data_IF_688102308473
#
_entry.id   IF_688102308473
#
_cell.length_a   1.000
_cell.length_b   1.000
_cell.length_c   1.000
_cell.angle_alpha   90.00
_cell.angle_beta   90.00
_cell.angle_gamma   90.00
#
_symmetry.space_group_name_H-M   'P 1'
#
loop_
_entity.id
_entity.type
_entity.pdbx_description
1 polymer ?
#
# COMPACT_ATOMS: atom_id res chain seq x y z
N UNK A 1 15.01 -9.77 -7.52
CA UNK A 1 13.41 -10.79 -7.00
C UNK A 1 12.96 -9.11 -6.10
N UNK A 2 11.99 -8.61 -5.64
CA UNK A 2 11.84 -7.36 -5.42
C UNK A 2 10.47 -7.75 -4.67
N UNK A 3 9.79 -8.54 -3.58
CA UNK A 3 8.34 -8.22 -2.98
C UNK A 3 9.01 -7.68 -1.63
N UNK A 4 7.79 -6.98 -1.18
CA UNK A 4 7.69 -5.97 -0.67
C UNK A 4 7.03 -6.09 0.87
N UNK A 5 5.48 -6.76 0.34
CA UNK A 5 4.61 -7.20 1.48
C UNK A 5 3.71 -7.96 1.05
N UNK A 6 3.25 -8.78 1.38
CA UNK A 6 2.04 -9.92 1.69
C UNK A 6 0.93 -9.79 2.43
N UNK A 7 0.18 -9.57 2.42
CA UNK A 7 -1.02 -9.57 3.36
C UNK A 7 -2.70 -10.82 3.00
N UNK A 8 -2.36 -11.56 3.92
CA UNK A 8 -3.94 -12.60 4.01
C UNK A 8 -5.00 -11.70 4.04
N UNK A 9 -6.11 -11.65 3.00
CA UNK A 9 -7.28 -10.84 2.82
C UNK A 9 -8.62 -11.19 3.53
N UNK A 10 -8.31 -12.35 4.30
CA UNK A 10 -9.45 -13.12 5.03
C UNK A 10 -9.65 -12.65 6.16
N UNK A 11 -8.99 -11.87 7.17
CA UNK A 11 -9.37 -11.38 8.62
C UNK A 11 -9.57 -10.06 8.25
N UNK A 12 -9.79 -9.18 7.02
CA UNK A 12 -10.16 -8.07 6.94
C UNK A 12 -11.48 -7.61 5.83
N UNK A 13 -12.20 -8.38 5.28
CA UNK A 13 -13.10 -8.28 4.50
C UNK A 13 -13.97 -7.65 4.83
N UNK A 14 -14.05 -8.29 5.91
CA UNK A 14 -15.85 -7.32 6.86
C UNK A 14 -15.13 -5.87 7.01
N UNK A 15 -14.00 -5.87 7.46
CA UNK A 15 -13.78 -4.39 8.40
C UNK A 15 -13.16 -3.34 7.24
N UNK A 16 -12.60 -3.16 5.79
CA UNK A 16 -11.93 -2.58 5.05
C UNK A 16 -12.94 -2.70 3.79
N UNK A 17 -13.27 -1.12 3.55
CA UNK A 17 -14.54 -1.01 2.72
C UNK A 17 -14.19 -1.61 1.56
N UNK A 18 -13.08 -1.44 0.69
CA UNK A 18 -12.99 -2.14 -0.65
C UNK A 18 -12.74 -3.62 -0.59
N UNK A 19 -12.58 -4.58 0.75
CA UNK A 19 -13.09 -5.87 0.41
C UNK A 19 -14.88 -6.10 0.47
N UNK A 20 -14.89 -5.41 1.50
CA UNK A 20 -16.54 -5.24 2.44
C UNK A 20 -17.41 -6.51 1.11
N UNK A 21 -18.09 -7.84 1.54
CA UNK A 21 -18.50 -8.52 0.69
C UNK A 21 -17.87 -9.06 -0.78
N UNK A 22 -17.07 -9.76 -0.70
CA UNK A 22 -15.75 -10.08 -1.44
C UNK A 22 -15.64 -11.49 -0.83
N UNK A 23 -16.54 -12.69 -0.89
CA UNK A 23 -15.89 -13.99 -0.71
C UNK A 23 -14.71 -14.67 -1.71
N UNK A 24 -14.52 -14.08 -2.73
CA UNK A 24 -13.92 -14.69 -3.43
C UNK A 24 -12.37 -14.30 -3.32
N UNK A 25 -12.27 -13.54 -2.39
CA UNK A 25 -11.20 -12.85 -1.64
C UNK A 25 -10.88 -13.71 -0.32
N UNK A 26 -11.15 -14.61 0.12
CA UNK A 26 -11.49 -15.59 1.48
C UNK A 26 -10.30 -16.03 1.45
N UNK A 27 -9.45 -16.46 0.32
CA UNK A 27 -8.35 -17.95 0.28
C UNK A 27 -6.70 -16.80 -0.69
N UNK A 28 -7.13 -15.37 -1.21
CA UNK A 28 -6.30 -14.38 -1.57
C UNK A 28 -5.15 -14.32 -0.54
N UNK A 29 -4.27 -13.32 -1.11
CA UNK A 29 -2.65 -12.16 -0.38
C UNK A 29 -3.19 -11.23 -1.15
N UNK A 30 -2.74 -10.06 -0.70
CA UNK A 30 -2.50 -8.83 -1.40
C UNK A 30 -0.96 -8.95 -1.41
N UNK A 31 -0.24 -9.17 -2.79
CA UNK A 31 1.36 -9.59 -3.19
C UNK A 31 1.64 -7.71 -3.65
N UNK A 32 2.38 -7.25 -2.69
CA UNK A 32 3.04 -6.13 -3.26
C UNK A 32 4.48 -6.09 -3.65
N UNK A 33 4.36 -5.44 -4.56
CA UNK A 33 6.04 -5.83 -5.65
C UNK A 33 6.26 -4.29 -5.96
N UNK A 34 8.00 -4.09 -5.73
CA UNK A 34 8.56 -3.40 -6.50
C UNK A 34 9.81 -3.17 -6.63
N UNK A 35 10.37 -2.60 -8.04
CA UNK A 35 11.49 -2.85 -8.04
C UNK A 35 12.67 -1.48 -8.43
N UNK A 36 13.80 -1.53 -7.62
CA UNK A 36 14.06 -0.70 -6.65
C UNK A 36 15.30 -0.37 -7.96
N UNK A 37 15.86 -0.69 -8.91
CA UNK A 37 16.71 -0.20 -9.81
C UNK A 37 16.31 0.81 -10.12
N UNK A 38 16.57 2.16 -10.05
CA UNK A 38 16.40 3.60 -10.61
C UNK A 38 17.37 3.31 -12.03
N UNK A 39 17.94 3.01 -12.48
CA UNK A 39 19.00 2.54 -13.57
C UNK A 39 18.31 1.56 -14.76
N UNK A 40 17.00 0.67 -14.11
CA UNK A 40 16.52 -0.32 -14.72
C UNK A 40 15.18 -0.65 -14.87
N UNK A 41 14.87 -0.16 -13.51
CA UNK A 41 13.51 -0.06 -13.33
C UNK A 41 12.66 1.58 -13.52
N UNK A 42 11.44 1.79 -14.37
CA UNK A 42 10.78 3.03 -14.17
C UNK A 42 9.69 2.50 -13.24
N UNK A 43 10.18 2.79 -11.69
CA UNK A 43 8.98 2.17 -10.90
C UNK A 43 8.14 3.58 -10.68
N UNK A 44 7.86 4.53 -11.37
CA UNK A 44 7.14 5.53 -11.06
C UNK A 44 6.02 5.62 -11.77
N UNK A 45 6.15 4.97 -12.86
CA UNK A 45 5.03 4.35 -13.80
C UNK A 45 4.28 3.13 -13.37
N UNK A 46 3.14 3.76 -12.68
CA UNK A 46 2.64 1.65 -12.24
C UNK A 46 2.11 0.94 -13.49
N UNK A 47 1.93 1.07 -14.40
CA UNK A 47 1.78 0.56 -15.40
C UNK A 47 3.11 0.13 -15.82
N UNK A 48 3.75 0.23 -16.14
CA UNK A 48 5.27 -0.81 -16.53
C UNK A 48 5.98 -1.85 -15.76
N UNK A 49 4.75 -2.05 -14.80
CA UNK A 49 5.19 -3.53 -14.74
C UNK A 49 6.39 -3.27 -13.14
N UNK A 50 7.17 -2.21 -13.30
CA UNK A 50 8.34 -2.12 -12.13
C UNK A 50 7.89 -2.01 -10.84
N UNK A 51 6.67 -1.48 -10.68
CA UNK A 51 5.54 -1.72 -9.51
C UNK A 51 4.24 -2.15 -9.51
N UNK A 52 4.06 -3.63 -8.79
CA UNK A 52 2.32 -4.24 -8.76
C UNK A 52 1.82 -4.28 -7.65
N UNK A 53 0.58 -4.41 -7.63
CA UNK A 53 -0.24 -5.61 -6.64
C UNK A 53 -1.30 -6.22 -7.20
N UNK A 54 -1.14 -7.00 -6.45
CA UNK A 54 -2.32 -8.33 -7.20
C UNK A 54 -2.79 -9.14 -6.29
N UNK A 55 -3.68 -9.58 -6.23
CA UNK A 55 -4.60 -10.65 -5.44
C UNK A 55 -3.70 -12.29 -6.05
N UNK A 56 -3.16 -12.83 -5.21
CA UNK A 56 -2.98 -14.46 -5.82
C UNK A 56 -3.71 -15.32 -4.61
N UNK A 57 -3.55 -16.21 -4.91
CA UNK A 57 -4.04 -17.55 -4.36
C UNK A 57 -3.04 -18.10 -3.17
N UNK A 58 -3.47 -17.89 -1.74
CA UNK A 58 -2.28 -18.11 -0.83
C UNK A 58 -1.92 -19.46 -0.98
N UNK A 59 -2.45 -20.93 -1.93
CA UNK A 59 -1.59 -21.87 -2.29
C UNK A 59 -0.76 -21.35 -3.22
N UNK A 60 -1.07 -20.63 -4.29
CA UNK A 60 0.47 -19.98 -5.34
C UNK A 60 1.65 -19.96 -4.86
N UNK A 61 1.28 -19.31 -3.87
CA UNK A 61 2.67 -18.44 -3.15
C UNK A 61 3.34 -19.41 -2.25
N UNK A 62 2.83 -20.78 -1.71
CA UNK A 62 3.82 -21.84 -1.28
C UNK A 62 4.13 -23.07 -1.85
N UNK A 63 3.63 -22.67 -3.64
CA UNK A 63 4.19 -23.43 -4.78
C UNK A 63 5.52 -22.70 -5.25
N UNK A 64 6.67 -21.72 -4.58
CA UNK A 64 7.58 -21.16 -5.15
C UNK A 64 8.34 -22.17 -5.48
N UNK A 65 9.22 -22.39 -7.12
CA UNK A 65 10.23 -23.10 -7.10
C UNK A 65 11.45 -22.28 -7.20
N UNK A 66 11.95 -23.33 -6.18
CA UNK A 66 13.45 -22.64 -5.88
C UNK A 66 14.44 -21.87 -7.46
N UNK A 67 14.46 -20.80 -7.52
CA UNK A 67 14.75 -19.92 -8.34
C UNK A 67 16.65 -20.44 -8.20
N UNK A 68 17.57 -21.44 -9.70
CA UNK A 68 18.44 -21.78 -9.75
C UNK A 68 19.19 -20.64 -10.18
N UNK A 69 19.26 -19.26 -10.38
CA UNK A 69 19.80 -18.25 -10.75
C UNK A 69 20.86 -17.75 -9.97
N UNK A 70 21.66 -16.76 -10.23
CA UNK A 70 22.83 -16.36 -9.30
C UNK A 70 22.05 -14.81 -8.18
N UNK A 71 22.74 -15.64 -7.13
CA UNK A 71 22.54 -14.57 -6.11
C UNK A 71 22.20 -13.36 -6.03
N UNK A 72 20.70 -12.66 -6.27
CA UNK A 72 20.17 -11.01 -6.36
C UNK A 72 20.22 -10.65 -5.34
N UNK A 73 20.58 -9.30 -4.79
CA UNK A 73 20.13 -8.88 -3.84
C UNK A 73 18.75 -8.24 -3.36
N UNK A 74 17.49 -9.15 -2.79
CA UNK A 74 15.95 -9.52 -2.85
C UNK A 74 16.01 -7.87 -1.98
N UNK A 75 14.67 -7.06 -1.60
CA UNK A 75 14.39 -6.73 -0.61
C UNK A 75 13.81 -7.41 0.50
N UNK A 76 13.67 -7.00 1.48
CA UNK A 76 12.96 -7.34 2.71
C UNK A 76 11.59 -7.88 2.35
N UNK A 77 11.57 -8.72 2.26
CA UNK A 77 10.06 -9.53 2.26
C UNK A 77 9.09 -9.36 4.17
N UNK A 78 8.35 -8.73 3.78
CA UNK A 78 7.18 -8.74 5.12
C UNK A 78 5.62 -9.45 4.58
N UNK A 79 5.83 -10.06 5.91
CA UNK A 79 4.09 -10.96 5.57
C UNK A 79 3.71 -10.26 6.92
N UNK A 80 2.51 -9.47 6.75
CA UNK A 80 1.30 -9.05 7.53
C UNK A 80 0.75 -10.04 8.15
N UNK A 81 0.98 -10.36 9.66
CA UNK A 81 0.00 -11.22 10.19
C UNK A 81 -1.50 -10.75 10.89
N UNK A 82 -1.29 -8.85 11.26
CA UNK A 82 -2.51 -8.63 11.56
C UNK A 82 -1.98 -6.99 11.95
N UNK A 83 -3.60 -6.13 11.86
CA UNK A 83 -3.72 -4.83 11.96
C UNK A 83 -4.06 -4.63 13.43
N UNK A 84 -3.24 -3.44 14.49
CA UNK A 84 -4.38 -3.02 15.23
C UNK A 84 -5.30 -1.73 15.05
N UNK A 85 -6.36 -1.76 15.31
CA UNK A 85 -7.15 -0.77 14.75
C UNK A 85 -7.04 0.89 15.35
N UNK A 86 -6.93 1.56 14.27
CA UNK A 86 -6.56 3.11 15.11
C UNK A 86 -8.12 3.60 13.85
N UNK A 87 -8.52 4.77 14.43
CA UNK A 87 -9.09 5.88 14.00
C UNK A 87 -8.14 6.88 13.07
N UNK A 88 -9.05 7.21 12.01
CA UNK A 88 -8.15 8.25 10.82
C UNK A 88 -8.61 9.61 11.30
N UNK A 89 -9.44 10.47 12.39
CA UNK A 89 -9.67 11.45 12.99
C UNK A 89 -10.55 12.05 11.67
N UNK A 90 -10.69 11.66 10.42
CA UNK A 90 -11.18 12.31 9.59
C UNK A 90 -12.74 12.24 9.52
N UNK A 91 -13.38 13.19 9.33
CA UNK A 91 -14.88 13.52 9.18
C UNK A 91 -15.49 12.56 7.81
N UNK A 92 -16.21 11.64 7.76
CA UNK A 92 -16.79 10.95 6.90
C UNK A 92 -17.03 11.87 5.19
N UNK A 93 -17.35 13.17 5.42
CA UNK A 93 -17.62 13.66 4.17
C UNK A 93 -16.47 14.34 3.77
N UNK A 94 -15.03 14.27 3.99
CA UNK A 94 -13.87 14.60 3.72
C UNK A 94 -13.30 13.35 3.09
N UNK A 95 -13.56 12.23 3.37
CA UNK A 95 -12.95 11.13 2.64
C UNK A 95 -12.44 11.17 0.87
N UNK A 96 -13.81 11.43 0.37
CA UNK A 96 -13.74 11.38 -1.31
C UNK A 96 -12.24 12.96 -1.67
N UNK A 97 -12.21 13.91 -0.77
CA UNK A 97 -11.60 14.69 -0.85
C UNK A 97 -9.91 14.68 -0.71
N UNK A 98 -9.41 13.48 -0.33
CA UNK A 98 -8.40 12.94 -0.18
C UNK A 98 -7.75 11.93 -1.37
N UNK A 99 -8.74 11.90 -2.50
CA UNK A 99 -8.39 11.50 -3.53
C UNK A 99 -8.34 12.33 -5.01
N UNK A 100 -8.74 13.92 -4.51
CA UNK A 100 -8.69 15.00 -5.98
C UNK A 100 -8.00 16.10 -4.95
N UNK A 101 -7.00 16.58 -5.69
CA UNK A 101 -5.68 17.17 -5.16
C UNK A 101 -6.22 18.77 -5.36
N UNK A 102 -7.33 19.27 -5.63
CA UNK A 102 -7.92 20.91 -5.61
C UNK A 102 -8.61 20.65 -3.87
N UNK A 103 -9.67 19.80 -3.83
CA UNK A 103 -10.12 19.30 -2.74
C UNK A 103 -9.77 19.00 -1.22
N UNK A 104 -8.81 18.41 -1.50
CA UNK A 104 -7.60 18.10 -0.47
C UNK A 104 -7.05 19.36 -0.12
N UNK A 105 -6.78 20.00 -0.61
CA UNK A 105 -5.85 21.34 -0.08
C UNK A 105 -7.25 22.65 0.26
N UNK A 106 -8.45 22.28 -0.19
CA UNK A 106 -9.29 22.88 0.45
C UNK A 106 -8.94 22.36 2.53
N UNK A 107 -9.63 21.29 3.13
CA UNK A 107 -9.62 20.60 3.90
C UNK A 107 -8.65 21.57 5.04
N UNK A 108 -9.17 21.52 5.96
CA UNK A 108 -9.19 21.89 7.44
C UNK A 108 -7.39 21.38 7.73
N UNK A 109 -6.22 21.84 7.93
CA UNK A 109 -5.01 21.30 8.24
C UNK A 109 -4.88 20.03 8.82
N UNK A 110 -5.96 20.26 9.80
CA UNK A 110 -5.74 18.98 10.80
C UNK A 110 -6.08 17.55 9.97
N UNK A 111 -7.15 18.12 9.47
CA UNK A 111 -7.35 16.45 8.20
C UNK A 111 -6.33 16.62 6.92
N UNK A 112 -5.67 17.10 6.45
CA UNK A 112 -4.80 17.16 5.61
C UNK A 112 -3.54 16.14 6.47
N UNK A 113 -3.55 16.53 7.36
CA UNK A 113 -2.25 15.90 8.41
C UNK A 113 -2.44 14.81 9.60
N UNK A 114 -3.71 14.21 9.44
CA UNK A 114 -3.94 12.79 10.27
C UNK A 114 -2.84 12.83 11.37
N UNK A 115 -2.87 13.09 12.68
CA UNK A 115 -1.93 12.41 13.61
C UNK A 115 -0.12 12.81 13.52
N UNK A 116 -0.48 13.90 13.05
CA UNK A 116 0.87 14.76 12.75
C UNK A 116 2.07 14.12 12.07
N UNK A 117 1.46 12.87 11.39
CA UNK A 117 2.83 11.92 10.58
C UNK A 117 3.05 11.46 11.39
N UNK A 118 2.32 11.22 12.69
CA UNK A 118 3.51 9.63 13.38
C UNK A 118 3.64 8.50 12.77
N UNK A 119 5.04 8.03 12.86
CA UNK A 119 5.40 7.16 11.87
C UNK A 119 5.09 5.82 12.16
N UNK A 120 4.61 5.70 13.22
CA UNK A 120 3.88 3.95 13.29
C UNK A 120 2.16 4.13 12.91
N UNK A 121 2.04 5.02 12.17
CA UNK A 121 0.59 4.73 11.75
C UNK A 121 0.45 5.20 10.72
N UNK A 122 2.12 5.10 9.37
CA UNK A 122 1.87 5.26 7.95
C UNK A 122 1.95 4.06 7.69
N UNK A 123 2.04 2.95 8.01
CA UNK A 123 1.54 1.90 7.28
C UNK A 123 0.15 1.39 7.74
N UNK A 124 -0.87 1.08 7.26
CA UNK A 124 -2.25 1.10 7.53
C UNK A 124 -2.93 0.15 6.38
N UNK A 125 -3.79 -0.57 6.21
CA UNK A 125 -4.74 -1.33 5.56
C UNK A 125 -6.71 -0.33 5.95
N UNK A 126 -6.75 -0.02 4.75
CA UNK A 126 -8.06 1.21 5.14
C UNK A 126 -8.13 2.25 5.11
N UNK A 127 -9.28 3.36 5.46
CA UNK A 127 -9.37 4.70 5.79
C UNK A 127 -9.20 5.40 4.64
N UNK A 128 -8.59 6.52 4.91
CA UNK A 128 -7.87 7.61 3.65
C UNK A 128 -6.78 7.63 3.88
N UNK A 129 -5.66 7.59 2.68
CA UNK A 129 -4.35 7.76 1.95
C UNK A 129 -3.59 8.75 3.09
N UNK A 130 -3.09 8.98 3.89
CA UNK A 130 -2.02 9.65 4.83
C UNK A 130 -1.03 10.57 3.73
N UNK A 131 -1.07 11.62 2.65
CA UNK A 131 -0.30 11.94 2.16
C UNK A 131 0.93 13.16 2.89
N UNK A 132 1.72 12.94 2.37
CA UNK A 132 3.64 13.96 2.69
C UNK A 132 3.15 14.85 1.92
N UNK A 133 4.83 15.73 1.72
CA UNK A 133 5.10 17.19 1.10
C UNK A 133 4.51 17.00 0.03
N UNK A 134 4.27 15.91 -0.70
CA UNK A 134 2.99 16.62 -2.38
C UNK A 134 1.90 16.29 -2.28
N UNK A 135 1.20 16.22 -1.71
CA UNK A 135 -0.02 15.94 -1.43
C UNK A 135 -0.75 14.73 -2.17
N UNK A 136 -1.63 14.27 -2.71
CA UNK A 136 -1.90 13.62 -3.50
C UNK A 136 -1.17 13.41 -4.79
N UNK A 137 -0.86 14.56 -5.47
CA UNK A 137 0.04 14.24 -6.35
C UNK A 137 -0.56 13.48 -7.51
N UNK A 138 -1.54 13.34 -8.18
CA UNK A 138 -2.31 12.46 -9.13
C UNK A 138 -2.42 11.25 -8.85
N UNK A 139 -3.62 11.26 -7.92
CA UNK A 139 -4.03 10.02 -7.10
C UNK A 139 -5.02 9.31 -8.62
N UNK A 140 -4.55 7.74 -8.65
CA UNK A 140 -5.71 7.53 -9.22
C UNK A 140 -6.96 7.62 -9.07
N UNK A 141 -7.68 7.72 -10.06
CA UNK A 141 -9.04 8.52 -10.18
C UNK A 141 -10.21 7.39 -9.86
N UNK A 142 -11.36 7.43 -9.58
CA UNK A 142 -12.51 6.60 -9.56
C UNK A 142 -12.64 6.03 -10.69
N UNK A 143 -12.97 4.47 -10.91
CA UNK A 143 -13.49 3.92 -9.18
C UNK A 143 -12.19 3.40 -8.55
N UNK A 144 -11.34 3.34 -8.55
CA UNK A 144 -10.22 3.48 -7.91
C UNK A 144 -10.60 3.95 -6.22
N UNK A 145 -10.44 2.99 -5.26
CA UNK A 145 -10.45 3.66 -3.92
C UNK A 145 -9.16 3.00 -3.68
N UNK A 146 -8.71 3.87 -2.19
CA UNK A 146 -7.64 3.30 -1.67
C UNK A 146 -7.90 2.09 -0.56
N UNK A 147 -6.54 1.05 -0.45
CA UNK A 147 -6.47 0.06 0.40
C UNK A 147 -5.85 0.10 1.44
N UNK A 148 -4.45 -0.03 0.98
CA UNK A 148 -3.37 -0.05 1.67
C UNK A 148 -2.60 1.07 1.65
N UNK A 149 -1.27 1.84 2.60
CA UNK A 149 -0.32 2.45 2.86
C UNK A 149 1.02 1.36 3.09
N UNK A 150 2.12 2.09 2.66
CA UNK A 150 3.27 1.17 2.84
C UNK A 150 4.21 2.35 3.21
N UNK A 151 4.90 2.58 4.25
CA UNK A 151 5.91 3.00 4.50
C UNK A 151 7.39 2.98 4.14
N UNK A 152 8.39 3.94 3.80
CA UNK A 152 9.49 2.85 3.51
C UNK A 152 10.20 2.54 4.55
N UNK A 153 9.68 2.61 6.44
CA UNK A 153 10.22 2.62 7.64
C UNK A 153 9.43 2.25 8.29
N UNK A 154 9.96 0.37 8.19
CA UNK A 154 8.97 -0.78 8.94
C UNK A 154 9.73 -0.20 11.08
N UNK A 155 8.97 0.33 11.76
CA UNK A 155 9.49 -0.27 13.08
C UNK A 155 8.97 -1.02 13.65
N UNK A 156 9.91 -1.98 13.90
CA UNK A 156 10.09 -2.94 14.50
C UNK A 156 10.80 -3.14 16.34
N UNK A 157 10.28 -3.57 17.04
CA UNK A 157 10.41 -3.46 18.15
C UNK A 157 11.51 -4.42 18.98
N UNK A 158 11.52 -5.22 17.84
CA UNK A 158 13.12 -6.21 18.27
C UNK A 158 14.40 -6.00 17.55
N UNK A 159 14.78 -4.74 16.57
CA UNK A 159 15.49 -4.28 16.01
C UNK A 159 16.11 -3.14 17.06
N UNK A 160 17.30 -3.10 17.23
CA UNK A 160 18.01 -2.08 18.40
C UNK A 160 18.24 -0.75 17.81
N UNK A 161 17.96 -0.41 15.99
CA UNK A 161 18.12 0.57 15.59
C UNK A 161 16.42 1.27 15.48
N UNK A 162 15.47 0.62 16.23
CA UNK A 162 14.06 1.10 16.02
C UNK A 162 13.61 0.94 14.87
N UNK A 163 13.99 0.94 12.96
CA UNK A 163 13.80 0.79 12.17
C UNK A 163 14.09 -0.02 11.06
N UNK A 164 13.47 -0.49 10.25
CA UNK A 164 14.07 -1.32 8.74
C UNK A 164 13.38 -0.61 7.40
N UNK A 165 14.09 -0.13 6.93
CA UNK A 165 13.89 -0.10 5.46
C UNK A 165 13.67 -0.93 4.72
N UNK A 166 12.33 -0.78 4.50
CA UNK A 166 11.29 -1.90 3.10
C UNK A 166 11.91 -1.43 1.80
N UNK A 167 12.04 -0.34 1.54
CA UNK A 167 12.18 0.19 0.00
C UNK A 167 12.45 1.48 -0.30
N UNK A 168 12.77 1.95 -1.47
CA UNK A 168 12.71 2.65 -2.12
C UNK A 168 10.83 3.34 -2.52
N UNK A 169 10.44 4.34 -1.76
CA UNK A 169 9.52 5.18 -2.39
C UNK A 169 9.62 6.51 -2.58
N UNK A 170 10.74 7.02 -3.22
CA UNK A 170 11.52 8.48 -3.48
C UNK A 170 11.05 9.04 -2.47
N UNK A 171 10.87 10.59 -2.66
CA UNK A 171 11.15 11.76 -1.63
C UNK A 171 9.84 11.71 -0.69
N UNK A 172 8.96 11.18 -1.61
CA UNK A 172 7.61 11.02 -0.31
C UNK A 172 7.36 10.37 0.66
N UNK A 173 8.23 8.64 0.33
CA UNK A 173 8.86 7.77 1.37
C UNK A 173 7.92 6.70 1.36
N UNK A 174 6.54 7.13 0.82
CA UNK A 174 5.45 6.42 1.01
C UNK A 174 4.83 5.53 -0.04
N UNK A 175 4.28 4.18 -0.21
CA UNK A 175 3.65 3.65 -1.48
C UNK A 175 2.19 3.56 -1.03
N UNK A 176 1.48 3.62 -2.05
CA UNK A 176 -0.17 3.29 -1.95
C UNK A 176 -0.75 2.11 -2.71
N UNK A 177 -1.89 1.35 -1.85
CA UNK A 177 -2.41 -0.02 -3.54
C UNK A 177 -3.99 1.40 -3.65
N UNK A 178 -4.24 0.77 -4.69
CA UNK A 178 -6.05 1.11 -5.29
C UNK A 178 -6.16 -0.09 -5.71
N UNK A 179 -7.47 -0.03 -5.48
CA UNK A 179 -8.30 -1.24 -5.82
C UNK A 179 -9.41 -0.71 -6.83
N UNK A 180 -9.50 -1.40 -8.17
CA UNK A 180 -10.58 -0.56 -8.65
C UNK A 180 -12.27 -1.39 -8.43
N UNK A 181 -12.96 -1.04 -8.32
CA UNK A 181 -14.46 -1.47 -7.67
C UNK A 181 -15.30 -1.94 -9.02
N UNK A 182 -15.17 -1.61 -9.92
CA UNK A 182 -16.12 -1.84 -11.16
C UNK A 182 -15.35 -3.12 -11.65
N UNK A 183 -15.17 -3.57 -11.28
CA UNK A 183 -14.45 -5.04 -12.38
C UNK A 183 -14.81 -6.22 -10.87
N UNK A 184 -14.88 -7.44 -11.65
CA UNK A 184 -15.13 -8.58 -10.57
C UNK A 184 -13.67 -9.30 -10.13
N UNK A 185 -12.62 -8.53 -10.86
CA UNK A 185 -11.38 -9.42 -10.48
C UNK A 185 -10.87 -8.08 -9.65
N UNK A 186 -11.17 -6.96 -9.31
CA UNK A 186 -10.82 -6.22 -8.48
C UNK A 186 -9.32 -5.75 -8.50
N UNK A 187 -8.78 -5.19 -9.75
CA UNK A 187 -7.20 -4.77 -9.60
C UNK A 187 -6.61 -3.83 -9.24
N UNK A 188 -5.81 -4.02 -8.73
CA UNK A 188 -5.18 -3.63 -7.39
C UNK A 188 -3.88 -2.51 -8.59
N UNK A 189 -3.99 -1.33 -7.91
CA UNK A 189 -2.39 0.02 -8.38
C UNK A 189 -1.42 -0.12 -7.68
N UNK A 190 -0.33 -0.39 -7.22
CA UNK A 190 0.37 -0.03 -6.91
C UNK A 190 1.35 1.77 -7.49
N UNK A 191 0.98 2.36 -6.33
CA UNK A 191 1.43 3.91 -6.90
C UNK A 191 2.37 4.32 -5.97
N UNK A 192 3.62 4.77 -6.50
CA UNK A 192 4.60 5.60 -5.70
C UNK A 192 4.44 7.09 -5.69
N UNK A 193 4.19 7.80 -5.07
CA UNK A 193 4.19 9.19 -4.99
C UNK A 193 5.27 9.96 -5.37
N UNK A 194 5.39 11.32 -6.16
CA UNK A 194 6.47 12.02 -6.74
C UNK A 194 6.17 13.39 -6.09
#
# INVERSE_FOLDING_TARGET
MSCLAQIPVRGHLDHVEPLAGRPDLLDKVLHVFTCERLTICDFWDPHRGANAAFFLDEEELRRGEQWGGPIVSVLPEVWIEGWASHDDLVAEEAVDSFTDDTSFYALPEKWQFPHDFDTTLRTKLGGVPYWTGNGPSNPPRPPFRFLLQVDKWLTLPEVAEGAVELGNFCSDGTGFVFVNLDTAELPALFVINR
#
